data_IF_697278671485
#
_entry.id   IF_697278671485
#
_cell.length_a   1.000
_cell.length_b   1.000
_cell.length_c   1.000
_cell.angle_alpha   90.00
_cell.angle_beta   90.00
_cell.angle_gamma   90.00
#
_symmetry.space_group_name_H-M   'P 1'
#
loop_
_entity.id
_entity.type
_entity.pdbx_description
1 polymer ?
#
# COMPACT_ATOMS: atom_id res chain seq x y z
N UNK A 1 -0.99 12.07 25.45
CA UNK A 1 -0.22 13.38 24.43
C UNK A 1 -1.42 13.99 24.61
N UNK A 2 -1.79 15.12 24.50
CA UNK A 2 -2.43 16.10 24.15
C UNK A 2 -2.95 16.28 22.93
N UNK A 3 -4.01 16.93 22.64
CA UNK A 3 -3.96 17.21 20.90
C UNK A 3 -3.18 18.39 20.31
N UNK A 4 -3.07 19.06 21.07
CA UNK A 4 -2.00 19.83 20.53
C UNK A 4 -0.83 19.44 20.63
N UNK A 5 0.10 18.60 21.43
CA UNK A 5 1.34 17.74 21.39
C UNK A 5 1.12 16.73 19.90
N UNK A 6 0.26 16.18 19.92
CA UNK A 6 -0.03 15.47 18.75
C UNK A 6 0.05 16.04 17.38
N UNK A 7 -0.47 17.32 17.22
CA UNK A 7 -0.17 18.54 16.12
C UNK A 7 1.07 18.58 16.03
N UNK A 8 1.80 19.07 17.00
CA UNK A 8 3.00 19.71 17.25
C UNK A 8 4.05 18.35 16.52
N UNK A 9 3.71 17.55 16.92
CA UNK A 9 4.67 16.27 16.63
C UNK A 9 4.61 15.63 14.78
N UNK A 10 3.68 16.42 14.22
CA UNK A 10 3.73 15.95 12.55
C UNK A 10 4.09 16.77 12.02
N UNK A 11 4.21 18.65 12.95
CA UNK A 11 4.89 18.99 12.17
C UNK A 11 6.56 19.34 12.51
N UNK A 12 6.71 18.36 12.76
CA UNK A 12 8.64 18.24 13.41
C UNK A 12 9.39 17.75 12.22
N UNK A 13 10.31 17.95 11.56
CA UNK A 13 10.92 17.64 10.67
C UNK A 13 11.59 16.33 10.32
N UNK A 14 11.36 15.78 11.36
CA UNK A 14 11.21 14.16 11.11
C UNK A 14 9.89 13.65 10.63
N UNK A 15 8.99 13.62 11.06
CA UNK A 15 7.89 13.23 10.41
C UNK A 15 7.44 14.21 8.98
N UNK A 16 7.75 15.53 8.59
CA UNK A 16 7.67 15.74 7.49
C UNK A 16 8.41 15.21 6.03
N UNK A 17 9.76 14.91 6.57
CA UNK A 17 10.63 14.35 6.37
C UNK A 17 10.33 13.11 5.49
N UNK A 18 10.00 12.44 6.81
CA UNK A 18 9.48 10.57 6.86
C UNK A 18 8.12 10.30 5.70
N UNK A 19 6.94 11.62 6.03
CA UNK A 19 6.07 11.54 5.05
C UNK A 19 6.21 11.72 3.52
N UNK A 20 7.06 12.73 3.53
CA UNK A 20 7.55 13.28 2.25
C UNK A 20 8.17 11.76 1.44
N UNK A 21 9.11 11.15 2.25
CA UNK A 21 9.82 9.97 1.68
C UNK A 21 9.02 8.99 1.18
N UNK A 22 7.81 8.71 1.97
CA UNK A 22 6.78 7.87 1.67
C UNK A 22 5.85 7.66 0.78
N UNK A 23 5.63 9.30 0.73
CA UNK A 23 4.54 9.73 -0.11
C UNK A 23 5.39 9.75 -1.44
N UNK A 24 6.19 10.50 -1.76
CA UNK A 24 7.62 9.85 -3.08
C UNK A 24 7.24 8.78 -3.68
N UNK A 25 7.63 7.52 -2.39
CA UNK A 25 7.83 6.32 -2.67
C UNK A 25 6.80 5.77 -3.45
N UNK A 26 5.45 6.06 -3.05
CA UNK A 26 4.35 5.60 -3.69
C UNK A 26 3.76 6.28 -4.85
N UNK A 27 4.37 7.63 -5.06
CA UNK A 27 4.06 8.10 -6.06
C UNK A 27 4.63 7.33 -7.29
N UNK A 28 5.90 7.13 -6.82
CA UNK A 28 7.13 6.23 -7.91
C UNK A 28 6.67 5.14 -8.24
N UNK A 29 6.06 3.82 -7.32
CA UNK A 29 5.91 2.51 -7.52
C UNK A 29 4.38 2.46 -8.46
N UNK A 30 4.55 1.57 -9.25
CA UNK A 30 3.30 0.99 -9.90
C UNK A 30 2.49 0.29 -8.92
N UNK A 31 2.94 -0.42 -7.95
CA UNK A 31 1.95 -1.62 -7.38
C UNK A 31 2.33 -1.34 -6.18
N UNK A 32 1.04 -1.22 -4.74
CA UNK A 32 1.38 -1.58 -3.44
C UNK A 32 0.68 -3.17 -3.56
N UNK A 33 1.99 -3.96 -1.91
CA UNK A 33 1.46 -4.97 -1.72
C UNK A 33 0.98 -4.68 -0.23
N UNK A 34 0.17 -4.73 -0.07
CA UNK A 34 -0.60 -4.37 1.96
C UNK A 34 -0.15 -5.83 2.60
N UNK A 35 0.95 -5.84 3.65
CA UNK A 35 1.02 -6.89 3.83
C UNK A 35 0.83 -7.16 5.16
N UNK A 36 -0.24 -8.26 5.81
CA UNK A 36 -0.75 -8.30 6.66
C UNK A 36 -0.05 -9.18 7.70
N UNK A 37 -0.66 -8.73 9.12
CA UNK A 37 -1.30 -7.34 9.57
C UNK A 37 -0.16 -6.37 9.34
N UNK A 38 -1.11 -5.30 9.42
CA UNK A 38 -0.25 -4.11 9.36
C UNK A 38 -1.22 -2.80 9.90
N UNK A 39 -0.34 -1.33 10.25
CA UNK A 39 -0.97 -0.38 10.81
C UNK A 39 -2.10 0.42 10.20
N UNK A 40 -2.14 1.47 10.86
CA UNK A 40 -3.16 2.77 10.17
C UNK A 40 -2.50 2.69 9.22
N UNK A 41 -1.43 3.48 9.13
CA UNK A 41 -0.41 4.34 8.20
C UNK A 41 -0.31 3.13 6.97
N UNK A 42 -0.20 1.88 6.40
CA UNK A 42 -0.36 1.25 5.33
C UNK A 42 -1.31 1.07 4.98
N UNK A 43 -2.61 0.96 5.73
CA UNK A 43 -3.71 0.89 5.62
C UNK A 43 -4.25 1.95 4.78
N UNK A 44 -3.85 3.22 4.97
CA UNK A 44 -4.08 4.90 4.79
C UNK A 44 -3.19 5.15 3.20
N UNK A 45 -1.89 4.24 2.91
CA UNK A 45 -1.30 4.69 2.23
C UNK A 45 -1.79 3.42 0.90
N UNK A 46 -2.50 2.13 0.64
CA UNK A 46 -2.77 1.48 0.38
C UNK A 46 -4.68 1.67 -0.03
N UNK A 47 -5.15 2.33 0.98
CA UNK A 47 -6.24 3.24 0.13
C UNK A 47 -5.80 4.27 -0.56
N UNK A 48 -4.86 4.98 -0.44
CA UNK A 48 -4.32 6.29 -1.57
C UNK A 48 -3.79 5.79 -2.61
N UNK A 49 -3.20 4.94 -2.79
CA UNK A 49 -2.51 3.98 -3.94
C UNK A 49 -3.71 3.56 -4.85
N UNK A 50 -4.87 3.14 -4.14
CA UNK A 50 -6.09 2.61 -4.85
C UNK A 50 -7.20 3.44 -5.52
N UNK A 51 -7.06 4.75 -4.79
CA UNK A 51 -7.45 6.12 -5.05
C UNK A 51 -6.77 6.57 -6.17
N UNK A 52 -5.44 6.48 -6.48
CA UNK A 52 -4.64 7.83 -7.51
C UNK A 52 -4.54 6.37 -8.90
N UNK A 53 -5.40 5.38 -8.71
CA UNK A 53 -5.49 4.34 -10.03
C UNK A 53 -4.15 3.60 -10.05
N UNK A 54 -3.56 3.32 -9.25
CA UNK A 54 -2.61 1.89 -8.54
C UNK A 54 -3.29 0.95 -8.77
N UNK A 55 -1.88 -0.24 -8.52
CA UNK A 55 -2.85 -1.86 -8.41
C UNK A 55 -2.09 -1.48 -6.78
N UNK A 56 -2.85 -2.14 -6.23
CA UNK A 56 -3.42 -2.85 -4.87
C UNK A 56 -3.33 -4.01 -4.58
N UNK A 57 -2.57 -4.99 -3.83
CA UNK A 57 -3.05 -5.97 -3.16
C UNK A 57 -2.28 -6.73 -1.68
N UNK A 58 -3.37 -7.44 -1.50
CA UNK A 58 -3.41 -7.70 0.14
C UNK A 58 -2.74 -9.29 0.25
N UNK A 59 -1.78 -9.13 0.58
CA UNK A 59 -0.59 -10.22 0.95
C UNK A 59 -1.20 -10.90 2.51
N UNK A 60 -1.82 -11.68 2.99
CA UNK A 60 -2.66 -12.41 3.92
C UNK A 60 -2.10 -13.37 4.09
N UNK A 61 -0.64 -13.97 5.12
CA UNK A 61 -0.60 -15.55 5.41
C UNK A 61 -0.54 -15.98 6.64
N UNK A 62 -1.43 -15.28 7.59
CA UNK A 62 -2.19 -15.92 8.62
C UNK A 62 -3.75 -15.08 8.61
N UNK A 63 -4.22 -16.20 9.03
CA UNK A 63 -5.96 -15.42 9.29
C UNK A 63 -5.84 -14.25 10.03
N UNK A 64 -6.86 -13.15 9.66
CA UNK A 64 -6.96 -12.07 9.99
C UNK A 64 -8.73 -11.67 10.35
N UNK A 65 -9.01 -11.14 11.17
CA UNK A 65 -10.61 -10.48 11.16
C UNK A 65 -10.79 -10.03 9.44
N UNK A 66 -12.22 -10.43 8.76
CA UNK A 66 -12.33 -9.63 7.64
C UNK A 66 -12.76 -8.49 7.06
N UNK A 67 -11.90 -7.74 6.60
CA UNK A 67 -12.00 -6.62 6.84
C UNK A 67 -12.91 -6.12 5.34
N UNK A 68 -13.97 -5.64 5.03
CA UNK A 68 -14.81 -5.59 4.01
C UNK A 68 -14.30 -4.34 3.02
N UNK A 69 -13.44 -3.75 3.23
CA UNK A 69 -12.67 -2.49 2.62
C UNK A 69 -11.90 -2.67 1.64
N UNK A 70 -11.23 -4.21 1.48
CA UNK A 70 -10.36 -5.09 1.15
C UNK A 70 -11.28 -5.43 -0.25
N UNK A 71 -12.48 -5.27 -0.48
CA UNK A 71 -13.07 -5.34 -1.96
C UNK A 71 -12.35 -4.03 -2.71
N UNK A 72 -12.01 -2.93 -2.73
CA UNK A 72 -11.37 -1.82 -3.21
C UNK A 72 -10.29 -2.51 -4.28
N UNK A 73 -9.37 -3.50 -3.45
CA UNK A 73 -8.33 -3.61 -4.12
C UNK A 73 -8.12 -5.36 -5.09
N UNK A 74 -7.24 -4.84 -6.02
CA UNK A 74 -7.11 -5.95 -6.94
C UNK A 74 -7.13 -7.72 -7.07
N UNK A 75 -6.89 -7.83 -5.38
CA UNK A 75 -6.73 -9.46 -4.86
C UNK A 75 -6.14 -9.31 -3.18
N UNK A 76 -6.82 -10.57 -2.77
CA UNK A 76 -6.13 -10.88 -1.60
C UNK A 76 -5.40 -12.22 -1.76
N UNK A 77 -4.32 -12.49 -1.27
CA UNK A 77 -3.43 -13.67 -1.67
C UNK A 77 -2.86 -14.47 -0.19
N UNK A 78 -3.01 -15.73 -0.31
CA UNK A 78 -2.45 -15.99 1.18
C UNK A 78 -0.80 -16.80 0.86
N UNK A 79 -0.68 -16.57 -0.31
CA UNK A 79 1.09 -17.49 -0.51
C UNK A 79 2.11 -16.23 -1.24
N UNK A 80 3.15 -15.84 -1.20
CA UNK A 80 3.73 -15.20 -1.69
C UNK A 80 3.87 -15.39 -3.05
N UNK A 81 3.99 -16.98 -3.41
CA UNK A 81 4.21 -17.07 -4.56
C UNK A 81 3.06 -16.64 -5.58
N UNK A 82 2.09 -16.38 -5.32
CA UNK A 82 0.62 -15.64 -5.84
C UNK A 82 1.01 -14.35 -6.32
N UNK A 83 1.80 -13.55 -5.18
CA UNK A 83 2.00 -11.90 -5.13
C UNK A 83 2.98 -12.25 -6.54
N UNK A 84 4.26 -13.31 -6.07
CA UNK A 84 5.27 -12.97 -7.44
C UNK A 84 4.70 -13.48 -8.45
N UNK A 85 3.31 -14.13 -9.04
CA UNK A 85 2.84 -14.43 -10.10
C UNK A 85 2.20 -13.65 -10.63
N UNK A 86 1.19 -12.57 -9.92
CA UNK A 86 0.80 -11.79 -10.06
C UNK A 86 1.44 -10.28 -10.95
N UNK A 87 2.31 -10.37 -9.62
CA UNK A 87 3.64 -9.20 -10.06
C UNK A 87 4.23 -9.36 -11.49
N UNK A 88 4.38 -10.78 -12.12
CA UNK A 88 4.61 -10.84 -13.62
C UNK A 88 3.75 -10.38 -14.56
N UNK A 89 2.83 -11.19 -14.24
CA UNK A 89 1.61 -11.07 -14.83
C UNK A 89 1.65 -9.67 -15.26
N UNK A 90 1.37 -8.49 -14.22
CA UNK A 90 1.68 -7.27 -14.79
C UNK A 90 2.70 -6.79 -15.65
N UNK A 91 4.01 -7.08 -15.02
CA UNK A 91 4.68 -6.60 -16.10
C UNK A 91 4.69 -7.32 -17.73
N UNK A 92 4.84 -8.26 -17.34
CA UNK A 92 4.28 -8.87 -18.83
C UNK A 92 3.12 -7.72 -20.07
N UNK A 93 2.36 -7.61 -19.10
CA UNK A 93 1.42 -6.63 -19.72
C UNK A 93 1.55 -5.22 -20.23
N UNK A 94 2.73 -4.69 -19.36
CA UNK A 94 2.77 -3.15 -19.32
C UNK A 94 4.09 -3.40 -20.52
N UNK A 95 5.01 -4.35 -20.57
CA UNK A 95 5.53 -4.34 -21.77
C UNK A 95 5.20 -4.64 -23.46
N UNK A 96 3.91 -5.55 -22.93
CA UNK A 96 3.23 -5.50 -24.31
C UNK A 96 2.52 -4.10 -25.09
N UNK A 97 1.88 -3.01 -23.78
CA UNK A 97 1.29 -2.14 -24.09
C UNK A 97 2.38 -0.56 -24.20
N UNK A 98 3.77 -1.14 -24.05
CA UNK A 98 4.71 -0.20 -24.55
C UNK A 98 5.55 -0.42 -25.88
N UNK A 99 5.19 -1.63 -26.48
CA UNK A 99 5.33 -2.07 -28.14
C UNK A 99 4.34 -1.36 -28.98
#
# INVERSE_FOLDING_TARGET
MDTDEHLDALEHPLAQTGFKSDFDAMRWADVCVLVLPCGASAHSEAGWMKGAGKKVVVYQNRPQKPELMYKLFDGIFPMAADIARFLKELDNMNDLKSM
#
